data_IF_844515662268
#
_entry.id   IF_844515662268
#
_cell.length_a   1.000
_cell.length_b   1.000
_cell.length_c   1.000
_cell.angle_alpha   90.00
_cell.angle_beta   90.00
_cell.angle_gamma   90.00
#
_symmetry.space_group_name_H-M   'P 1'
#
loop_
_entity.id
_entity.type
_entity.pdbx_description
1 polymer ?
#
# COMPACT_ATOMS: atom_id res chain seq x y z
N UNK A 1 -18.58 54.31 -64.03
CA UNK A 1 -18.17 53.40 -64.14
C UNK A 1 -17.64 52.57 -62.74
N UNK A 2 -17.82 51.71 -62.44
CA UNK A 2 -16.94 51.37 -61.11
C UNK A 2 -18.02 50.03 -61.22
N UNK A 3 -17.13 48.96 -60.66
CA UNK A 3 -17.01 47.34 -60.76
C UNK A 3 -15.94 46.96 -59.52
N UNK A 4 -15.83 46.62 -59.04
CA UNK A 4 -14.93 45.86 -58.01
C UNK A 4 -14.90 46.11 -56.46
N UNK A 5 -16.11 45.34 -56.14
CA UNK A 5 -15.95 45.40 -54.75
C UNK A 5 -17.59 44.33 -54.03
N UNK A 6 -16.70 43.22 -54.53
CA UNK A 6 -17.74 41.64 -53.60
C UNK A 6 -17.10 40.40 -53.49
N UNK A 7 -15.58 40.32 -53.63
CA UNK A 7 -15.54 38.97 -52.92
C UNK A 7 -14.09 39.33 -51.84
N UNK A 8 -13.82 40.34 -51.59
CA UNK A 8 -12.80 40.51 -50.60
C UNK A 8 -13.34 40.27 -49.25
N UNK A 9 -15.18 40.95 -48.89
CA UNK A 9 -15.62 40.81 -48.03
C UNK A 9 -15.51 39.35 -47.30
N UNK A 10 -16.35 38.16 -48.32
CA UNK A 10 -16.45 36.68 -47.74
C UNK A 10 -15.67 36.16 -47.17
N UNK A 11 -14.16 36.62 -47.94
CA UNK A 11 -12.55 35.44 -47.36
C UNK A 11 -12.63 36.41 -46.02
N UNK A 12 -13.33 37.51 -45.66
CA UNK A 12 -12.26 38.14 -44.29
C UNK A 12 -13.44 37.62 -43.16
N UNK A 13 -14.60 37.03 -43.58
CA UNK A 13 -15.73 36.39 -42.67
C UNK A 13 -15.61 35.05 -42.58
N UNK A 14 -15.36 34.64 -43.25
CA UNK A 14 -14.52 32.93 -44.01
C UNK A 14 -13.56 33.04 -42.79
N UNK A 15 -12.60 33.79 -42.25
CA UNK A 15 -11.26 33.54 -41.62
C UNK A 15 -11.49 33.60 -40.62
N UNK A 16 -12.79 34.65 -40.28
CA UNK A 16 -13.05 35.08 -38.12
C UNK A 16 -13.40 33.95 -37.94
N UNK A 17 -14.59 33.30 -38.79
CA UNK A 17 -14.85 31.90 -38.39
C UNK A 17 -14.30 30.93 -38.01
N UNK A 18 -13.13 30.60 -39.10
CA UNK A 18 -12.25 29.75 -38.65
C UNK A 18 -11.50 29.87 -37.39
N UNK A 19 -10.62 31.21 -37.26
CA UNK A 19 -10.38 31.55 -36.27
C UNK A 19 -10.97 31.25 -34.83
N UNK A 20 -12.41 31.65 -34.89
CA UNK A 20 -12.79 31.60 -33.76
C UNK A 20 -13.68 29.84 -33.63
N UNK A 21 -13.32 29.37 -34.34
CA UNK A 21 -13.36 27.59 -34.34
C UNK A 21 -12.18 27.25 -33.53
N UNK A 22 -11.32 27.49 -34.34
CA UNK A 22 -9.33 27.11 -33.80
C UNK A 22 -9.52 27.27 -32.82
N UNK A 23 -9.75 28.52 -32.19
CA UNK A 23 -9.56 29.56 -30.56
C UNK A 23 -10.72 28.60 -29.82
N UNK A 24 -12.06 28.36 -29.96
CA UNK A 24 -12.90 27.55 -29.71
C UNK A 24 -12.75 25.90 -28.97
N UNK A 25 -11.90 25.42 -29.97
CA UNK A 25 -11.85 24.51 -30.17
C UNK A 25 -10.35 23.61 -29.35
N UNK A 26 -9.64 24.85 -29.31
CA UNK A 26 -7.77 24.55 -28.31
C UNK A 26 -8.23 25.02 -27.14
N UNK A 27 -9.25 25.74 -26.62
CA UNK A 27 -9.65 26.17 -25.56
C UNK A 27 -10.13 25.11 -24.42
N UNK A 28 -11.02 24.51 -25.30
CA UNK A 28 -11.90 23.58 -24.25
C UNK A 28 -10.87 22.53 -24.71
N UNK A 29 -10.32 21.71 -25.69
CA UNK A 29 -10.29 20.49 -25.29
C UNK A 29 -8.42 20.78 -24.65
N UNK A 30 -7.89 21.63 -24.57
CA UNK A 30 -6.26 21.82 -23.19
C UNK A 30 -7.26 21.67 -22.04
N UNK A 31 -7.81 22.40 -21.92
CA UNK A 31 -8.25 22.38 -20.45
C UNK A 31 -8.94 21.01 -19.84
N UNK A 32 -9.70 20.76 -20.49
CA UNK A 32 -10.44 19.12 -20.77
C UNK A 32 -8.90 18.03 -20.58
N UNK A 33 -8.00 17.78 -21.63
CA UNK A 33 -6.82 17.19 -21.69
C UNK A 33 -5.90 17.31 -20.49
N UNK A 34 -5.98 18.66 -19.47
CA UNK A 34 -4.88 19.27 -18.67
C UNK A 34 -5.67 18.33 -17.42
N UNK A 35 -6.95 18.59 -17.26
CA UNK A 35 -7.86 18.18 -16.11
C UNK A 35 -7.75 16.66 -16.13
N UNK A 36 -8.23 15.96 -17.14
CA UNK A 36 -8.33 14.35 -17.29
C UNK A 36 -6.53 14.10 -16.93
N UNK A 37 -5.82 14.46 -17.68
CA UNK A 37 -4.09 14.53 -17.11
C UNK A 37 -3.88 14.63 -15.65
N UNK A 38 -4.29 15.69 -15.09
CA UNK A 38 -4.09 15.73 -13.91
C UNK A 38 -5.08 14.81 -12.87
N UNK A 39 -6.40 14.52 -12.92
CA UNK A 39 -7.20 13.73 -12.40
C UNK A 39 -6.44 12.31 -12.72
N UNK A 40 -6.26 11.66 -13.59
CA UNK A 40 -5.53 10.40 -13.79
C UNK A 40 -4.05 10.30 -13.05
N UNK A 41 -3.10 11.29 -12.90
CA UNK A 41 -2.19 11.22 -12.14
C UNK A 41 -2.27 11.35 -10.90
N UNK A 42 -3.54 12.00 -10.10
CA UNK A 42 -3.99 12.34 -8.90
C UNK A 42 -4.63 11.21 -8.32
N UNK A 43 -5.56 10.29 -9.06
CA UNK A 43 -6.20 9.24 -9.00
C UNK A 43 -5.40 8.01 -8.83
N UNK A 44 -3.79 8.09 -9.40
CA UNK A 44 -3.27 6.81 -9.03
C UNK A 44 -2.53 7.05 -8.00
N UNK A 45 -1.86 8.27 -7.51
CA UNK A 45 -1.64 8.89 -6.42
C UNK A 45 -2.26 8.25 -5.01
N UNK A 46 -3.84 8.61 -5.12
CA UNK A 46 -4.57 8.22 -4.11
C UNK A 46 -4.77 6.62 -3.57
N UNK A 47 -4.82 5.96 -4.85
CA UNK A 47 -5.20 4.15 -4.85
C UNK A 47 -4.11 3.75 -3.88
N UNK A 48 -2.56 4.39 -3.90
CA UNK A 48 -1.66 3.62 -3.44
C UNK A 48 -1.96 4.10 -1.58
N UNK A 49 -2.18 5.46 -1.78
CA UNK A 49 -2.01 6.38 -0.13
C UNK A 49 -3.07 5.50 0.97
N UNK A 50 -4.46 4.67 0.11
CA UNK A 50 -5.62 4.67 0.85
C UNK A 50 -5.60 3.19 0.67
N UNK A 51 -4.81 2.41 -0.04
CA UNK A 51 -4.49 0.99 0.51
C UNK A 51 -3.61 0.79 2.04
N UNK A 52 -2.31 1.49 1.91
CA UNK A 52 -1.30 2.05 2.62
C UNK A 52 -2.28 1.97 4.55
N UNK A 53 -3.05 2.91 3.86
CA UNK A 53 -3.93 3.59 5.25
C UNK A 53 -4.93 1.87 6.17
N UNK A 54 -5.62 1.43 4.98
CA UNK A 54 -6.42 0.32 5.39
C UNK A 54 -5.38 -1.17 6.10
N UNK A 55 -4.38 -1.45 5.36
CA UNK A 55 -3.60 -2.19 5.59
C UNK A 55 -2.54 -2.21 6.93
N UNK A 56 -1.85 -0.47 6.86
CA UNK A 56 -0.88 -0.19 8.43
C UNK A 56 -0.93 -1.29 9.52
N UNK A 57 -2.47 -0.43 9.86
CA UNK A 57 -2.52 -1.31 11.21
C UNK A 57 -2.68 -2.69 11.37
N UNK A 58 -3.20 -3.34 10.58
CA UNK A 58 -2.67 -4.86 10.48
C UNK A 58 -1.35 -5.32 10.32
N UNK A 59 -0.27 -4.62 10.20
CA UNK A 59 1.26 -4.86 10.19
C UNK A 59 1.80 -4.94 11.30
N UNK A 60 2.59 -6.14 11.71
CA UNK A 60 3.06 -5.97 13.38
C UNK A 60 4.08 -6.15 13.21
N UNK A 61 5.53 -6.00 14.24
CA UNK A 61 6.55 -6.44 14.47
C UNK A 61 6.32 -7.72 15.43
N UNK A 62 7.19 -8.12 14.79
CA UNK A 62 8.10 -9.70 15.87
C UNK A 62 8.96 -9.41 16.62
N UNK A 63 8.78 -9.34 17.83
CA UNK A 63 10.41 -8.78 18.76
C UNK A 63 10.61 -9.65 19.36
N UNK A 64 12.36 -10.85 19.26
CA UNK A 64 12.47 -12.06 20.13
C UNK A 64 13.41 -11.54 21.46
N UNK A 65 12.83 -12.05 22.45
CA UNK A 65 13.20 -11.86 23.57
C UNK A 65 14.24 -13.28 24.24
N UNK A 66 15.78 -13.27 24.09
CA UNK A 66 16.43 -13.94 24.20
C UNK A 66 17.14 -13.52 25.85
N UNK A 67 16.09 -14.59 26.82
CA UNK A 67 17.04 -14.60 28.04
C UNK A 67 18.11 -15.20 28.50
N UNK A 68 19.28 -14.55 27.95
CA UNK A 68 20.92 -15.58 28.55
C UNK A 68 20.97 -15.46 30.27
N UNK A 69 21.70 -16.38 30.53
CA UNK A 69 21.85 -16.40 31.68
C UNK A 69 23.15 -16.64 31.91
N UNK A 70 23.90 -15.41 32.37
CA UNK A 70 25.47 -15.33 33.10
C UNK A 70 25.56 -15.28 34.66
N UNK A 71 26.46 -16.25 34.84
CA UNK A 71 26.77 -16.94 36.16
C UNK A 71 26.89 -15.87 37.13
N UNK A 72 27.67 -14.81 36.62
CA UNK A 72 28.21 -13.96 37.51
C UNK A 72 27.24 -12.27 37.47
N UNK A 73 26.17 -12.49 36.67
CA UNK A 73 25.50 -11.39 36.87
C UNK A 73 23.81 -11.44 36.42
N UNK A 74 23.29 -12.48 36.69
CA UNK A 74 21.60 -13.24 36.73
C UNK A 74 21.94 -12.95 35.01
N UNK A 75 20.07 -13.27 35.26
CA UNK A 75 19.61 -13.66 33.42
C UNK A 75 20.14 -11.74 33.09
N UNK A 76 20.61 -11.99 32.27
CA UNK A 76 20.60 -10.88 30.78
C UNK A 76 19.40 -10.82 29.78
N UNK A 77 18.59 -10.24 29.98
CA UNK A 77 17.25 -10.07 28.47
C UNK A 77 17.44 -9.57 26.77
N UNK A 78 18.25 -9.85 26.14
CA UNK A 78 18.78 -9.23 25.09
C UNK A 78 17.82 -8.84 23.83
N UNK A 79 17.04 -8.61 23.00
CA UNK A 79 16.42 -8.10 22.37
C UNK A 79 17.82 -8.56 21.09
N UNK A 80 17.42 -9.79 20.51
CA UNK A 80 18.06 -10.91 19.18
C UNK A 80 17.18 -10.96 18.04
N UNK A 81 15.92 -10.43 17.37
CA UNK A 81 15.53 -10.38 16.09
C UNK A 81 14.10 -9.20 16.25
N UNK A 82 14.14 -8.68 15.12
CA UNK A 82 13.13 -8.07 14.99
C UNK A 82 12.81 -8.49 13.30
N UNK A 83 11.18 -9.03 13.23
CA UNK A 83 10.93 -9.46 12.04
C UNK A 83 9.52 -8.62 11.74
N UNK A 84 8.78 -8.81 10.74
CA UNK A 84 7.10 -8.52 10.50
C UNK A 84 6.23 -9.48 10.09
N UNK A 85 5.10 -8.89 10.65
CA UNK A 85 4.16 -10.07 10.24
C UNK A 85 2.78 -9.05 10.20
N UNK A 86 1.73 -10.14 9.52
CA UNK A 86 0.06 -9.55 9.20
C UNK A 86 -0.69 -10.24 9.83
N UNK A 87 -1.52 -9.57 10.68
CA UNK A 87 -2.65 -10.07 11.67
C UNK A 87 -3.87 -10.52 10.55
N UNK A 88 -3.87 -11.51 10.41
CA UNK A 88 -4.70 -12.25 9.18
C UNK A 88 -6.19 -12.82 9.91
N UNK A 89 -6.17 -12.69 11.14
CA UNK A 89 -7.46 -12.85 11.87
C UNK A 89 -8.17 -12.07 13.14
N UNK A 90 -9.10 -11.53 13.17
CA UNK A 90 -9.26 -10.85 14.41
C UNK A 90 -9.35 -11.23 16.08
N UNK A 91 -8.98 -12.46 16.32
CA UNK A 91 -9.00 -13.20 17.10
C UNK A 91 -7.50 -13.42 17.20
N UNK A 92 -6.29 -12.77 16.59
CA UNK A 92 -4.96 -12.69 17.35
C UNK A 92 -4.09 -14.05 16.60
N UNK A 93 -4.54 -14.28 15.03
CA UNK A 93 -4.11 -14.87 14.31
C UNK A 93 -3.02 -13.86 13.38
N UNK A 94 -1.69 -14.43 13.54
CA UNK A 94 -0.66 -13.62 12.55
C UNK A 94 0.11 -14.45 11.84
N UNK A 95 0.57 -13.87 10.37
CA UNK A 95 1.20 -14.61 9.15
C UNK A 95 2.79 -13.97 9.56
N UNK A 96 3.86 -14.55 9.56
CA UNK A 96 5.13 -14.22 9.35
C UNK A 96 5.78 -15.56 8.41
N UNK A 97 7.03 -15.10 8.51
CA UNK A 97 8.15 -16.14 7.70
C UNK A 97 8.68 -17.05 8.62
N UNK A 98 8.84 -18.05 8.59
CA UNK A 98 9.22 -19.04 9.57
C UNK A 98 10.92 -18.96 10.26
N UNK A 99 11.71 -18.19 8.91
CA UNK A 99 13.07 -17.92 9.61
C UNK A 99 13.08 -16.53 10.70
N UNK A 100 12.08 -15.75 10.71
CA UNK A 100 11.74 -14.85 11.63
C UNK A 100 11.70 -15.48 13.24
N UNK A 101 10.90 -16.90 13.09
CA UNK A 101 10.71 -17.52 14.37
C UNK A 101 11.57 -19.18 14.68
N UNK A 102 12.36 -18.87 13.92
CA UNK A 102 13.30 -20.51 13.30
C UNK A 102 14.35 -20.17 14.86
N UNK A 103 14.34 -19.37 15.76
CA UNK A 103 15.34 -18.89 17.24
C UNK A 103 14.53 -20.26 18.15
N UNK A 104 14.74 -21.37 18.55
CA UNK A 104 14.02 -22.24 19.40
C UNK A 104 14.39 -21.76 21.13
N UNK A 105 14.85 -20.54 21.39
CA UNK A 105 15.39 -20.16 22.72
C UNK A 105 14.92 -19.12 23.02
N UNK A 106 14.01 -18.05 22.01
CA UNK A 106 13.45 -17.01 22.78
C UNK A 106 11.77 -16.95 22.65
N UNK A 107 11.63 -16.08 23.89
CA UNK A 107 10.66 -15.34 23.90
C UNK A 107 9.95 -14.61 22.81
N UNK A 108 8.58 -14.46 22.22
CA UNK A 108 8.42 -14.37 21.33
C UNK A 108 7.22 -12.95 21.86
N UNK A 109 7.39 -12.05 21.19
CA UNK A 109 6.60 -10.92 21.00
C UNK A 109 5.81 -9.88 20.19
N UNK A 110 4.53 -9.72 19.88
CA UNK A 110 4.34 -8.84 18.73
C UNK A 110 3.89 -7.49 19.47
N UNK A 111 4.14 -6.45 18.89
CA UNK A 111 3.92 -4.93 18.98
C UNK A 111 2.92 -5.08 17.70
N UNK A 112 2.07 -4.30 17.76
CA UNK A 112 1.29 -3.65 17.02
C UNK A 112 1.67 -2.42 16.44
N UNK A 113 1.07 -1.85 15.57
CA UNK A 113 0.82 0.20 15.67
C UNK A 113 0.99 0.94 16.59
N UNK A 114 -0.02 0.65 17.83
CA UNK A 114 -0.33 1.24 18.60
C UNK A 114 0.31 1.26 19.75
N UNK A 115 1.74 0.34 19.53
CA UNK A 115 2.70 0.05 20.93
C UNK A 115 2.20 -0.83 21.59
N UNK A 116 0.85 -1.89 21.62
CA UNK A 116 0.37 -2.72 22.28
C UNK A 116 1.42 -3.61 21.75
N UNK A 117 1.96 -4.32 23.17
CA UNK A 117 2.65 -5.75 23.01
C UNK A 117 1.96 -6.96 23.38
N UNK A 118 1.75 -8.30 22.75
CA UNK A 118 1.66 -9.28 23.19
C UNK A 118 2.23 -9.99 23.40
N UNK A 119 2.51 -11.23 23.70
CA UNK A 119 2.99 -12.39 24.16
C UNK A 119 2.02 -13.25 23.35
N UNK A 120 3.35 -14.33 22.82
CA UNK A 120 2.46 -15.06 21.59
C UNK A 120 2.86 -16.59 22.38
N UNK A 121 1.35 -17.19 22.70
CA UNK A 121 1.20 -18.26 23.30
C UNK A 121 1.18 -19.28 22.28
N UNK A 122 1.33 -19.54 20.97
CA UNK A 122 1.52 -20.88 19.87
C UNK A 122 2.48 -20.25 18.52
N UNK A 123 2.97 -21.08 18.17
CA UNK A 123 3.80 -21.23 17.13
C UNK A 123 3.65 -22.37 16.38
N UNK A 124 2.70 -22.24 15.03
CA UNK A 124 2.98 -23.02 13.89
C UNK A 124 4.13 -22.64 13.06
N UNK A 125 4.97 -24.05 12.65
CA UNK A 125 5.90 -23.41 11.92
C UNK A 125 5.63 -24.39 10.60
N UNK A 126 6.15 -23.68 9.21
CA UNK A 126 5.85 -24.70 8.07
C UNK A 126 7.18 -24.03 7.26
N UNK A 127 8.17 -24.60 7.64
CA UNK A 127 9.85 -24.75 7.21
C UNK A 127 9.80 -25.32 5.81
N UNK A 128 8.68 -25.62 5.31
CA UNK A 128 9.00 -25.88 3.70
C UNK A 128 8.19 -25.06 2.50
N UNK A 129 7.63 -23.86 3.27
CA UNK A 129 6.76 -22.64 2.40
C UNK A 129 7.68 -21.78 3.19
N UNK A 130 8.52 -21.72 4.10
CA UNK A 130 8.71 -20.59 4.75
C UNK A 130 7.73 -19.56 5.41
N UNK A 131 6.82 -19.98 5.89
CA UNK A 131 5.87 -19.74 6.75
C UNK A 131 5.66 -19.94 8.61
N UNK A 132 5.17 -18.98 8.71
CA UNK A 132 4.86 -18.89 10.50
C UNK A 132 3.61 -18.61 10.61
N UNK A 133 2.96 -19.46 11.51
CA UNK A 133 1.74 -19.05 12.22
C UNK A 133 2.01 -18.64 13.60
N UNK A 134 1.60 -17.34 14.34
CA UNK A 134 1.46 -16.60 15.60
C UNK A 134 0.09 -16.85 16.01
N UNK A 135 0.10 -17.28 17.41
CA UNK A 135 -1.61 -16.72 18.05
C UNK A 135 -0.73 -15.63 19.23
N UNK A 136 -1.68 -15.13 19.46
CA UNK A 136 -1.66 -14.17 20.09
C UNK A 136 -3.34 -14.13 21.43
N UNK A 137 -3.10 -13.26 22.56
CA UNK A 137 -4.34 -13.45 23.03
C UNK A 137 -4.74 -12.03 22.90
N UNK A 138 -5.74 -11.88 21.98
CA UNK A 138 -6.18 -10.61 21.49
C UNK A 138 -7.78 -10.90 21.03
N UNK A 139 -8.44 -9.91 20.91
CA UNK A 139 -9.70 -9.50 19.87
C UNK A 139 -10.03 -8.55 19.56
N UNK A 140 -10.65 -8.33 18.30
CA UNK A 140 -11.04 -6.68 17.67
C UNK A 140 -9.91 -6.27 17.01
N UNK A 141 -8.50 -6.94 16.84
CA UNK A 141 -7.78 -6.64 16.08
C UNK A 141 -7.85 -6.69 14.40
N UNK A 142 -7.23 -5.08 13.81
CA UNK A 142 -7.42 -5.18 12.29
C UNK A 142 -6.92 -5.70 11.91
N UNK A 143 -7.63 -6.77 10.44
CA UNK A 143 -6.88 -7.75 9.60
C UNK A 143 -6.74 -7.56 8.47
N UNK A 144 -5.51 -8.06 8.29
CA UNK A 144 -5.66 -7.70 6.08
C UNK A 144 -6.43 -9.42 5.49
N UNK A 145 -7.37 -9.17 4.60
CA UNK A 145 -8.26 -9.59 3.64
C UNK A 145 -6.85 -10.28 2.58
N UNK A 146 -6.86 -11.55 2.37
CA UNK A 146 -6.00 -12.42 1.75
C UNK A 146 -6.55 -12.19 0.66
N UNK A 147 -5.85 -11.43 -0.51
CA UNK A 147 -6.11 -11.54 -1.89
C UNK A 147 -6.52 -12.88 -2.51
N UNK A 148 -6.97 -12.85 -3.89
CA UNK A 148 -6.59 -14.04 -4.67
C UNK A 148 -5.39 -14.08 -5.77
N UNK A 149 -4.34 -14.90 -5.22
CA UNK A 149 -3.07 -15.17 -6.56
C UNK A 149 -3.36 -15.53 -7.50
N UNK A 150 -4.84 -16.30 -7.58
CA UNK A 150 -4.64 -16.89 -9.00
C UNK A 150 -5.09 -15.70 -10.14
N UNK A 151 -5.83 -14.77 -9.68
CA UNK A 151 -6.39 -13.79 -10.51
C UNK A 151 -5.50 -12.72 -10.44
N UNK A 152 -4.57 -12.38 -10.42
CA UNK A 152 -2.99 -11.72 -10.42
C UNK A 152 -2.81 -11.79 -12.60
N UNK A 153 -2.69 -10.64 -12.62
CA UNK A 153 -2.20 -10.71 -14.07
C UNK A 153 -1.12 -10.17 -14.38
N UNK A 154 -0.48 -10.95 -15.02
CA UNK A 154 1.34 -10.00 -15.00
C UNK A 154 1.23 -8.59 -15.55
N UNK A 155 1.82 -7.57 -15.17
CA UNK A 155 1.59 -6.20 -15.04
C UNK A 155 1.31 -5.39 -13.92
N UNK A 156 0.65 -6.33 -12.69
CA UNK A 156 -0.23 -5.42 -11.85
C UNK A 156 0.72 -5.06 -11.13
N UNK A 157 0.89 -3.80 -10.82
CA UNK A 157 1.88 -3.03 -9.38
C UNK A 157 1.54 -3.83 -8.05
N UNK A 158 2.54 -4.29 -7.36
CA UNK A 158 2.05 -4.37 -5.96
C UNK A 158 2.77 -3.37 -4.68
#
# INVERSE_FOLDING_TARGET
MSAGGGLSSVSSELNRVYTRLSQTFTSRNGDIARTLVRQQVVQEESSIIDVVDVVSPAVVSVVIKTVDFDLFSGPLSTESGIGTGFIVSGNGLIVTNSHVVDSEQGEYSVVLKDGTTYEVENIHLDTSTDLAILEISARGLPTVELGDSEALKVGQQA
#
